data_IF_366500308522
#
_entry.id   IF_366500308522
#
_cell.length_a   1.000
_cell.length_b   1.000
_cell.length_c   1.000
_cell.angle_alpha   90.00
_cell.angle_beta   90.00
_cell.angle_gamma   90.00
#
_symmetry.space_group_name_H-M   'P 1'
#
loop_
_entity.id
_entity.type
_entity.pdbx_description
1 polymer ?
#
# COMPACT_ATOMS: atom_id res chain seq x y z
N UNK A 1 10.53 -33.04 -0.57
CA UNK A 1 11.76 -31.43 -0.26
C UNK A 1 10.44 -30.69 -0.14
N UNK A 2 10.52 -30.35 1.56
CA UNK A 2 9.18 -29.38 2.45
C UNK A 2 10.22 -27.87 2.38
N UNK A 3 9.59 -27.68 1.53
CA UNK A 3 9.78 -26.03 1.01
C UNK A 3 9.14 -25.10 2.36
N UNK A 4 9.65 -25.06 3.15
CA UNK A 4 9.15 -24.20 4.27
C UNK A 4 9.10 -22.66 3.80
N UNK A 5 7.78 -22.44 3.29
CA UNK A 5 6.96 -21.09 3.17
C UNK A 5 7.45 -20.43 4.14
N UNK A 6 8.48 -19.16 4.34
CA UNK A 6 8.22 -18.76 5.38
C UNK A 6 7.04 -17.51 5.79
N UNK A 7 6.41 -17.98 6.96
CA UNK A 7 5.13 -17.64 6.78
C UNK A 7 4.98 -15.94 6.97
N UNK A 8 3.98 -15.54 6.14
CA UNK A 8 3.92 -13.96 6.12
C UNK A 8 2.90 -13.74 7.53
N UNK A 9 2.52 -14.67 7.91
CA UNK A 9 1.95 -14.77 9.42
C UNK A 9 2.77 -13.80 10.43
N UNK A 10 3.75 -14.99 10.24
CA UNK A 10 4.81 -15.03 11.16
C UNK A 10 5.79 -13.49 11.26
N UNK A 11 6.24 -12.53 9.96
CA UNK A 11 6.17 -11.63 9.51
C UNK A 11 4.93 -10.43 8.64
N UNK A 12 4.42 -9.71 10.10
CA UNK A 12 3.45 -8.50 9.77
C UNK A 12 4.34 -7.78 9.07
N UNK A 13 5.52 -6.75 9.45
CA UNK A 13 6.62 -6.10 8.76
C UNK A 13 6.28 -6.17 7.24
N UNK A 14 6.50 -7.08 6.63
CA UNK A 14 6.53 -7.40 5.22
C UNK A 14 5.18 -7.28 4.64
N UNK A 15 3.98 -7.15 4.93
CA UNK A 15 3.19 -7.06 4.22
C UNK A 15 2.74 -5.59 4.69
N UNK A 16 3.11 -4.65 5.57
CA UNK A 16 2.44 -3.41 5.67
C UNK A 16 3.29 -2.54 4.48
N UNK A 17 2.04 -1.55 3.86
CA UNK A 17 2.53 -0.57 3.52
C UNK A 17 3.35 0.37 4.44
N UNK A 18 4.11 1.03 4.65
CA UNK A 18 4.94 2.53 5.31
C UNK A 18 4.86 3.25 4.15
N UNK A 19 5.10 4.83 4.94
CA UNK A 19 4.24 5.89 4.54
C UNK A 19 5.53 6.92 5.26
N UNK A 20 6.59 7.23 4.82
CA UNK A 20 7.23 8.35 5.89
C UNK A 20 8.15 9.15 4.84
N UNK A 21 8.26 10.94 5.60
CA UNK A 21 8.32 11.20 6.93
C UNK A 21 6.56 11.12 7.54
N UNK A 22 6.05 11.14 8.21
CA UNK A 22 4.90 11.58 8.90
C UNK A 22 4.91 12.43 9.94
N UNK A 23 4.66 13.25 10.33
CA UNK A 23 4.21 14.98 9.07
C UNK A 23 5.10 15.13 7.82
N UNK A 24 5.17 15.78 6.74
CA UNK A 24 5.89 15.64 5.45
C UNK A 24 5.56 16.79 4.98
N UNK A 25 6.47 17.77 4.26
CA UNK A 25 6.57 19.14 3.98
C UNK A 25 6.44 19.20 2.02
N UNK A 26 7.59 18.48 2.14
CA UNK A 26 7.76 18.97 0.12
C UNK A 26 7.87 17.20 -0.22
N UNK A 27 7.97 16.20 -0.17
CA UNK A 27 7.86 14.54 -0.43
C UNK A 27 8.22 13.76 1.07
N UNK A 28 7.12 12.46 0.33
CA UNK A 28 6.77 11.36 1.04
C UNK A 28 6.88 10.12 0.28
N UNK A 29 7.51 9.68 1.12
CA UNK A 29 8.00 7.95 0.70
C UNK A 29 7.07 6.91 1.05
N UNK A 30 6.49 6.37 0.36
CA UNK A 30 6.18 5.06 0.54
C UNK A 30 6.58 4.00 -0.36
N UNK A 31 6.83 3.02 0.92
CA UNK A 31 7.69 1.72 0.78
C UNK A 31 6.53 0.38 0.64
N UNK A 32 6.67 -0.13 -0.38
CA UNK A 32 5.68 -1.00 -1.22
C UNK A 32 6.01 -2.22 0.41
N UNK A 33 4.87 -3.16 0.45
CA UNK A 33 5.58 -4.24 1.37
C UNK A 33 5.87 -5.31 -0.12
N UNK A 34 6.53 -6.34 0.58
CA UNK A 34 6.94 -7.54 -0.13
C UNK A 34 5.84 -8.42 -0.34
N UNK A 35 4.78 -8.56 0.10
CA UNK A 35 3.77 -9.57 0.27
C UNK A 35 2.43 -8.52 0.30
N UNK A 36 1.55 -8.73 -0.70
CA UNK A 36 0.10 -8.22 -0.84
C UNK A 36 -0.55 -9.53 0.10
N UNK A 37 -1.94 -9.20 0.80
CA UNK A 37 -2.79 -9.87 1.25
C UNK A 37 -4.01 -9.60 0.90
N UNK A 38 -4.82 -10.51 0.07
CA UNK A 38 -6.05 -10.31 -0.20
C UNK A 38 -6.63 -11.09 0.16
N UNK A 39 -8.03 -11.12 1.04
CA UNK A 39 -8.81 -11.75 1.95
C UNK A 39 -10.15 -12.03 0.79
N UNK A 40 -10.31 -12.71 0.96
CA UNK A 40 -11.64 -13.71 -0.23
C UNK A 40 -12.96 -14.02 0.80
N UNK A 41 -13.83 -13.46 0.65
CA UNK A 41 -15.16 -14.26 1.81
C UNK A 41 -16.41 -14.35 0.26
N UNK A 42 -16.46 -15.78 0.49
CA UNK A 42 -17.68 -16.85 -0.59
C UNK A 42 -18.31 -17.84 -0.17
N UNK A 43 -19.45 -17.88 0.18
CA UNK A 43 -20.59 -18.63 0.85
C UNK A 43 -20.06 -19.67 1.98
N UNK A 44 -20.07 -18.86 3.20
CA UNK A 44 -19.46 -18.80 4.13
C UNK A 44 -17.87 -19.48 4.44
N UNK A 45 -17.59 -19.40 3.27
CA UNK A 45 -15.80 -19.45 3.04
C UNK A 45 -14.69 -18.15 3.33
N UNK A 46 -13.98 -18.21 4.32
CA UNK A 46 -12.63 -17.37 4.32
C UNK A 46 -11.89 -18.01 3.75
N UNK A 47 -11.16 -17.15 2.75
CA UNK A 47 -9.70 -17.15 2.29
C UNK A 47 -8.88 -16.33 2.21
N UNK A 48 -7.60 -16.59 2.62
CA UNK A 48 -6.79 -15.54 2.74
C UNK A 48 -5.54 -15.99 1.55
N UNK A 49 -5.13 -15.00 0.45
CA UNK A 49 -4.10 -15.20 -0.34
C UNK A 49 -3.57 -14.22 0.02
N UNK A 50 -1.83 -14.45 0.00
CA UNK A 50 -0.46 -13.97 0.03
C UNK A 50 0.29 -13.88 -1.17
N UNK A 51 0.31 -12.65 -1.78
CA UNK A 51 1.04 -12.57 -3.47
C UNK A 51 2.22 -12.01 -2.84
N UNK A 52 3.83 -12.41 -3.25
CA UNK A 52 4.80 -12.39 -3.52
C UNK A 52 5.11 -11.83 -4.83
N UNK A 53 4.97 -12.42 -5.33
CA UNK A 53 4.93 -11.68 -6.97
C UNK A 53 3.39 -11.13 -7.41
N UNK A 54 3.77 -9.92 -7.82
CA UNK A 54 2.30 -9.05 -8.27
C UNK A 54 2.82 -8.40 -9.25
N UNK A 55 1.90 -8.68 -10.80
CA UNK A 55 2.47 -8.00 -11.71
C UNK A 55 2.12 -6.47 -12.05
N UNK A 56 1.04 -5.70 -11.42
CA UNK A 56 1.31 -4.57 -11.25
C UNK A 56 -0.09 -4.05 -10.23
N UNK A 57 0.27 -2.76 -9.31
CA UNK A 57 -0.80 -2.31 -8.41
C UNK A 57 -0.67 -0.84 -9.20
N UNK A 58 -2.15 -0.40 -8.37
CA UNK A 58 -2.18 0.99 -8.48
C UNK A 58 -2.41 1.17 -7.05
N UNK A 59 -0.93 2.32 -6.97
CA UNK A 59 -1.10 3.18 -5.80
C UNK A 59 -2.13 5.13 -5.87
N UNK A 60 -2.78 5.14 -4.83
CA UNK A 60 -3.75 5.87 -5.17
C UNK A 60 -3.61 6.54 -3.72
N UNK A 61 -3.88 7.89 -4.53
CA UNK A 61 -3.71 8.81 -2.53
C UNK A 61 -5.46 9.64 -2.31
N UNK A 62 -5.84 9.58 -1.35
CA UNK A 62 -6.82 10.77 -1.50
C UNK A 62 -6.56 11.75 -0.31
N UNK A 63 -7.25 12.87 -0.29
CA UNK A 63 -7.30 13.81 0.99
C UNK A 63 -8.53 13.56 2.06
N UNK A 64 -8.76 14.00 2.72
CA UNK A 64 -9.85 13.63 4.01
C UNK A 64 -11.37 14.17 3.59
N UNK A 65 -11.35 14.33 2.73
CA UNK A 65 -12.88 14.75 1.68
C UNK A 65 -13.50 13.28 0.86
N UNK A 66 -11.92 12.37 0.52
CA UNK A 66 -12.31 11.53 -0.32
C UNK A 66 -11.86 11.81 -1.91
N UNK A 67 -11.58 12.83 -1.85
CA UNK A 67 -10.99 12.88 -3.54
C UNK A 67 -9.75 12.26 -3.69
N UNK A 68 -9.78 11.94 -4.95
CA UNK A 68 -8.33 11.51 -5.24
C UNK A 68 -7.38 12.24 -5.56
N UNK A 69 -6.06 12.51 -4.86
CA UNK A 69 -4.68 13.84 -5.44
C UNK A 69 -3.92 12.99 -6.42
N UNK A 70 -3.59 12.18 -6.28
CA UNK A 70 -2.64 11.34 -6.65
C UNK A 70 -3.01 9.55 -6.99
N UNK A 71 -2.65 9.55 -8.40
CA UNK A 71 -2.46 8.32 -8.63
C UNK A 71 -1.28 7.56 -9.65
N UNK A 72 -0.61 6.29 -9.19
CA UNK A 72 0.33 6.15 -9.71
C UNK A 72 0.02 4.32 -10.52
N UNK A 73 0.45 4.01 -11.48
CA UNK A 73 0.73 2.37 -11.58
C UNK A 73 2.32 2.06 -10.59
N UNK A 74 2.24 1.04 -10.02
CA UNK A 74 3.28 0.26 -9.40
C UNK A 74 3.51 -1.26 -10.14
N UNK A 75 4.98 -0.95 -10.72
CA UNK A 75 5.66 -1.79 -10.75
C UNK A 75 6.51 -3.16 -9.55
N UNK A 76 6.46 -4.56 -9.38
CA UNK A 76 6.66 -5.11 -8.39
C UNK A 76 8.50 -4.80 -8.06
N UNK A 77 9.21 -4.24 -9.28
CA UNK A 77 10.30 -3.58 -9.02
C UNK A 77 10.55 -2.52 -8.35
N UNK A 78 9.70 -1.69 -8.31
CA UNK A 78 9.41 -0.60 -7.60
C UNK A 78 9.10 -0.89 -5.92
N UNK A 79 10.09 -1.23 -4.92
CA UNK A 79 9.84 -0.96 -3.65
C UNK A 79 9.68 0.07 -2.79
N UNK A 80 10.31 1.37 -3.55
CA UNK A 80 9.87 2.67 -2.80
C UNK A 80 9.39 3.68 -4.19
N UNK A 81 8.48 4.57 -3.55
CA UNK A 81 7.71 5.26 -4.41
C UNK A 81 7.91 6.63 -3.75
N UNK A 82 8.57 7.91 -4.20
CA UNK A 82 8.62 9.14 -4.24
C UNK A 82 7.70 10.52 -4.73
N UNK A 83 7.08 10.49 -3.76
CA UNK A 83 5.68 11.50 -4.05
C UNK A 83 6.33 13.11 -3.98
N UNK A 84 6.11 13.91 -4.81
CA UNK A 84 6.45 15.47 -4.29
C UNK A 84 5.19 15.93 -4.13
N UNK A 85 4.69 16.43 -3.10
CA UNK A 85 3.83 16.93 -2.01
C UNK A 85 3.85 18.31 -1.62
N UNK A 86 4.83 19.34 -2.10
CA UNK A 86 5.29 20.44 -1.79
C UNK A 86 3.68 21.52 -1.90
N UNK A 87 3.15 21.23 -3.41
CA UNK A 87 2.13 21.70 -3.73
C UNK A 87 0.08 21.64 -3.21
N UNK A 88 0.86 20.23 -2.39
CA UNK A 88 -0.69 19.92 -1.79
C UNK A 88 -0.94 20.80 -0.45
N UNK A 89 -2.28 21.09 -0.45
CA UNK A 89 -2.75 21.92 0.69
C UNK A 89 -2.54 21.03 1.92
N UNK A 90 -2.07 21.41 3.39
CA UNK A 90 -1.73 21.36 4.34
C UNK A 90 -3.10 20.44 5.26
N UNK A 91 -3.05 19.04 5.46
CA UNK A 91 -4.06 18.09 5.93
C UNK A 91 -3.48 16.70 5.69
N UNK A 92 -4.55 15.68 6.45
CA UNK A 92 -3.98 14.30 6.41
C UNK A 92 -4.58 13.94 4.61
N UNK A 93 -3.76 13.27 4.76
CA UNK A 93 -4.27 12.04 2.82
C UNK A 93 -3.77 10.38 3.94
N UNK A 94 -4.37 10.19 2.66
CA UNK A 94 -4.51 8.26 2.70
C UNK A 94 -3.95 7.95 1.48
N UNK A 95 -2.99 6.86 1.92
CA UNK A 95 -2.29 6.28 0.26
C UNK A 95 -3.09 4.99 0.60
N UNK A 96 -3.31 4.29 -0.03
CA UNK A 96 -3.83 3.22 -0.47
C UNK A 96 -3.27 2.22 -1.90
N UNK A 97 -2.85 0.73 -1.68
CA UNK A 97 -2.37 0.67 -2.94
C UNK A 97 -3.81 -0.69 -3.09
N UNK A 98 -4.08 -0.57 -4.63
CA UNK A 98 -5.58 -1.49 -5.01
C UNK A 98 -4.83 -2.47 -5.86
N UNK A 99 -4.95 -3.77 -5.72
CA UNK A 99 -5.11 -4.64 -6.45
C UNK A 99 -6.51 -5.58 -6.80
N UNK A 100 -6.19 -6.18 -8.11
CA UNK A 100 -7.18 -6.53 -8.41
C UNK A 100 -8.38 -6.09 -7.58
N UNK A 101 -9.23 -4.72 -7.77
CA UNK A 101 -9.95 -3.91 -7.77
C UNK A 101 -9.93 -3.50 -5.87
N UNK A 102 -9.23 -4.58 -4.99
CA UNK A 102 -9.76 -4.48 -3.75
C UNK A 102 -8.35 -3.34 -3.32
N UNK A 103 -8.39 -2.72 -1.87
CA UNK A 103 -7.62 -2.18 -1.30
C UNK A 103 -6.91 -3.09 -0.49
N UNK A 104 -5.50 -3.43 -0.70
CA UNK A 104 -4.70 -4.79 0.31
C UNK A 104 -3.87 -4.03 1.05
N UNK A 105 -3.72 -2.71 0.75
CA UNK A 105 -2.72 -2.15 2.08
C UNK A 105 -3.15 -0.13 2.05
N UNK A 106 -2.89 0.12 3.15
CA UNK A 106 -2.99 1.70 3.25
C UNK A 106 -2.38 1.62 4.08
N UNK A 107 -1.96 3.24 3.96
CA UNK A 107 -1.21 4.31 5.10
C UNK A 107 -1.36 5.71 5.12
N UNK A 108 -1.51 6.43 6.37
CA UNK A 108 -1.85 7.94 6.15
C UNK A 108 -0.57 8.52 6.65
N UNK A 109 -0.82 9.54 6.19
CA UNK A 109 0.10 10.85 6.47
C UNK A 109 -0.50 12.13 6.77
N UNK A 110 0.53 13.31 7.38
CA UNK A 110 0.10 14.28 6.89
C UNK A 110 1.14 15.43 6.41
N UNK A 111 0.34 16.75 5.85
CA UNK A 111 1.10 17.65 5.07
C UNK A 111 1.28 18.44 6.22
N UNK A 112 2.15 19.07 6.25
CA UNK A 112 2.46 20.80 6.69
C UNK A 112 2.96 21.27 5.99
#
# INVERSE_FOLDING_TARGET
>A
MIVSIDDPIEHPEKTRLRVYPDPAKEKVTVEMPEYLIRKSEGNGISATTYYHQWPEVRMVVFNLFGRMIFSKEIQQSEKTVSINISTWPKGMYLVSIVFMNDIVGSGKFIVN
#
